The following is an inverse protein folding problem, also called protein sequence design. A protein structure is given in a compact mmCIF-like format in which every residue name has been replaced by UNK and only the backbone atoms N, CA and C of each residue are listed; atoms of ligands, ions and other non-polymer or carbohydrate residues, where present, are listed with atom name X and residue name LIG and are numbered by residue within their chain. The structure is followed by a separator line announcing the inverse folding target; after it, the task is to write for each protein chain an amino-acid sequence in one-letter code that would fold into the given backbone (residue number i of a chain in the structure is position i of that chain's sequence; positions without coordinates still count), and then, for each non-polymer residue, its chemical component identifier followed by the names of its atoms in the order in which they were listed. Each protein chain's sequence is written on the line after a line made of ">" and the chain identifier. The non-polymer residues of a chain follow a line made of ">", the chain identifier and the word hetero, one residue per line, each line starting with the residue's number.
data_IF_280833189964
#
_entry.id   IF_280833189964
#
_cell.length_a   1.000
_cell.length_b   1.000
_cell.length_c   1.000
_cell.angle_alpha   90.00
_cell.angle_beta   90.00
_cell.angle_gamma   90.00
#
_symmetry.space_group_name_H-M   'P 1'
#
loop_
_entity.id
_entity.type
_entity.pdbx_description
1 polymer ?
#
# COMPACT_ATOMS: atom_id res chain seq x y z
N UNK A 1 -1.09 3.06 -23.13
CA UNK A 1 -2.78 2.20 -23.83
C UNK A 1 -2.23 2.43 -25.39
N UNK A 2 -2.03 3.05 -26.19
CA UNK A 2 -1.97 3.23 -27.48
C UNK A 2 -1.22 1.51 -28.34
N UNK A 3 0.13 1.58 -27.66
CA UNK A 3 0.96 0.91 -28.13
C UNK A 3 0.39 -0.91 -27.95
N UNK A 4 -0.26 -1.12 -26.37
CA UNK A 4 -1.02 -2.27 -26.67
C UNK A 4 -1.98 -2.25 -27.10
N UNK A 5 -2.97 -1.51 -27.23
CA UNK A 5 -3.97 -1.59 -28.26
C UNK A 5 -3.80 -1.66 -29.77
N UNK A 6 -2.78 -1.11 -30.27
CA UNK A 6 -1.99 -1.60 -31.46
C UNK A 6 -1.79 -3.19 -31.52
N UNK A 7 -1.28 -3.51 -30.07
CA UNK A 7 -0.76 -4.80 -30.37
C UNK A 7 -2.01 -5.63 -30.75
N UNK A 8 -3.10 -5.56 -29.58
CA UNK A 8 -4.11 -6.54 -30.09
C UNK A 8 -4.50 -6.46 -30.95
N UNK A 9 -4.19 -5.47 -32.00
CA UNK A 9 -4.83 -5.89 -33.27
C UNK A 9 -4.25 -6.49 -34.26
N UNK A 10 -2.63 -7.03 -34.15
CA UNK A 10 -2.25 -7.60 -34.99
C UNK A 10 -2.10 -8.96 -34.24
N UNK A 11 -2.25 -9.42 -33.30
CA UNK A 11 -1.90 -10.48 -33.06
C UNK A 11 -3.23 -11.53 -33.40
N UNK A 12 -2.62 -12.78 -33.88
CA UNK A 12 -3.59 -13.74 -34.73
C UNK A 12 -3.82 -15.24 -33.19
N UNK A 13 -2.50 -15.20 -33.19
CA UNK A 13 -3.11 -15.96 -31.31
C UNK A 13 -3.25 -15.73 -30.65
N UNK A 14 -4.60 -16.69 -30.21
CA UNK A 14 -5.73 -16.46 -29.03
C UNK A 14 -5.16 -15.98 -27.80
N UNK A 15 -4.03 -16.92 -27.95
CA UNK A 15 -3.48 -16.94 -26.08
C UNK A 15 -2.68 -15.78 -25.69
N UNK A 16 -2.11 -15.88 -26.52
CA UNK A 16 -1.13 -14.07 -27.08
C UNK A 16 -2.09 -12.69 -26.43
N UNK A 17 -3.39 -12.77 -27.52
CA UNK A 17 -4.48 -11.91 -27.33
C UNK A 17 -4.98 -11.80 -26.70
N UNK A 18 -5.33 -12.43 -25.40
CA UNK A 18 -5.77 -13.03 -24.31
C UNK A 18 -4.86 -12.43 -23.12
N UNK A 19 -3.39 -12.46 -23.53
CA UNK A 19 -2.40 -12.45 -22.41
C UNK A 19 -2.46 -10.80 -22.46
N UNK A 20 -2.30 -10.12 -23.94
CA UNK A 20 -1.99 -8.59 -23.92
C UNK A 20 -3.46 -8.01 -23.43
N UNK A 21 -4.99 -8.59 -23.52
CA UNK A 21 -5.61 -8.15 -22.95
C UNK A 21 -6.13 -7.80 -21.43
N UNK A 22 -5.36 -8.92 -21.01
CA UNK A 22 -5.18 -8.69 -19.88
C UNK A 22 -3.97 -7.64 -18.96
N UNK A 23 -3.06 -7.37 -19.77
CA UNK A 23 -2.22 -6.34 -19.57
C UNK A 23 -3.03 -4.88 -19.81
N UNK A 24 -3.83 -4.77 -21.16
CA UNK A 24 -5.04 -3.59 -21.43
C UNK A 24 -5.32 -3.12 -20.35
N UNK A 25 -6.43 -3.80 -20.17
CA UNK A 25 -7.22 -4.14 -19.15
C UNK A 25 -6.68 -2.98 -18.04
N UNK A 26 -5.55 -4.04 -17.13
CA UNK A 26 -4.48 -3.33 -15.81
C UNK A 26 -4.37 -1.59 -16.55
N UNK A 27 -4.32 -1.05 -17.59
CA UNK A 27 -4.18 0.44 -17.76
C UNK A 27 -4.99 1.38 -17.42
N UNK A 28 -6.27 0.72 -17.08
CA UNK A 28 -7.05 1.57 -16.83
C UNK A 28 -7.23 1.81 -15.53
N UNK A 29 -6.15 1.16 -14.61
CA UNK A 29 -6.23 1.60 -13.54
C UNK A 29 -5.44 3.06 -13.44
N UNK A 30 -4.64 3.39 -13.60
CA UNK A 30 -4.55 4.83 -13.51
C UNK A 30 -5.60 5.96 -13.71
N UNK A 31 -6.78 5.49 -14.92
CA UNK A 31 -7.70 6.77 -15.13
C UNK A 31 -8.95 6.27 -14.26
N UNK A 32 -8.78 5.18 -13.26
CA UNK A 32 -9.77 4.44 -11.83
C UNK A 32 -10.77 4.66 -12.57
N UNK A 33 -11.32 3.80 -13.89
CA UNK A 33 -11.76 3.08 -15.22
C UNK A 33 -11.78 1.49 -14.71
N UNK A 34 -12.47 1.20 -13.39
CA UNK A 34 -12.73 -0.35 -13.01
C UNK A 34 -13.58 -1.15 -13.96
N UNK A 35 -14.76 -0.15 -14.50
CA UNK A 35 -15.59 -1.25 -15.28
C UNK A 35 -15.31 -1.47 -16.37
N UNK A 36 -13.90 -0.95 -17.03
CA UNK A 36 -13.16 -1.34 -18.36
C UNK A 36 -12.23 -2.51 -17.69
N UNK A 37 -11.36 -2.43 -16.44
CA UNK A 37 -10.62 -3.05 -16.11
C UNK A 37 -11.71 -5.15 -15.54
N UNK A 38 -12.48 -4.63 -14.72
CA UNK A 38 -13.58 -5.94 -14.54
C UNK A 38 -14.06 -6.45 -16.00
N UNK A 39 -14.45 -5.62 -17.20
CA UNK A 39 -14.72 -6.13 -18.04
C UNK A 39 -13.74 -7.07 -18.89
N UNK A 40 -12.28 -6.44 -19.10
CA UNK A 40 -11.37 -6.97 -20.26
C UNK A 40 -11.07 -8.37 -19.61
N UNK A 41 -10.68 -8.24 -17.97
CA UNK A 41 -10.36 -9.25 -16.82
C UNK A 41 -11.22 -10.44 -17.28
N UNK A 42 -12.95 -10.25 -17.22
CA UNK A 42 -13.92 -10.96 -17.51
C UNK A 42 -13.61 -12.42 -18.53
N UNK A 43 -13.38 -11.23 -19.77
CA UNK A 43 -13.16 -11.49 -21.14
C UNK A 43 -11.94 -12.57 -20.84
N UNK A 44 -10.33 -12.83 -20.36
CA UNK A 44 -9.59 -13.51 -20.07
C UNK A 44 -9.86 -14.38 -19.20
N UNK A 45 -10.76 -14.36 -18.54
CA UNK A 45 -11.28 -15.39 -17.29
C UNK A 45 -11.99 -16.72 -18.09
N UNK A 46 -13.06 -15.72 -18.90
CA UNK A 46 -13.56 -16.96 -19.94
C UNK A 46 -13.29 -17.59 -20.76
N UNK A 47 -11.74 -17.02 -21.46
CA UNK A 47 -11.13 -17.53 -22.26
C UNK A 47 -11.04 -18.85 -21.28
N UNK A 48 -9.67 -18.68 -20.14
CA UNK A 48 -9.51 -19.45 -19.44
C UNK A 48 -9.78 -20.61 -19.10
N UNK A 49 -11.03 -21.22 -19.72
CA UNK A 49 -11.96 -22.61 -19.53
C UNK A 49 -11.35 -23.26 -20.52
N UNK A 50 -10.90 -22.50 -21.59
CA UNK A 50 -10.52 -23.78 -22.68
C UNK A 50 -9.45 -23.37 -22.78
N UNK A 51 -8.62 -22.74 -22.20
CA UNK A 51 -7.21 -22.95 -22.35
C UNK A 51 -6.55 -24.33 -20.98
N UNK A 52 -5.37 -25.04 -21.80
CA UNK A 52 -5.09 -26.26 -21.00
C UNK A 52 -4.14 -25.46 -19.68
N UNK A 53 -4.31 -25.91 -18.57
CA UNK A 53 -3.59 -25.45 -17.83
C UNK A 53 -2.02 -25.79 -17.67
N UNK A 54 -1.62 -24.52 -17.51
CA UNK A 54 -0.10 -24.49 -17.78
C UNK A 54 0.68 -23.22 -17.10
N UNK A 55 1.82 -23.28 -16.72
CA UNK A 55 2.25 -22.21 -15.89
C UNK A 55 2.68 -20.99 -15.87
N UNK A 56 2.71 -20.73 -17.16
CA UNK A 56 2.22 -19.00 -17.87
C UNK A 56 0.87 -18.69 -17.53
N UNK A 57 0.11 -19.59 -18.37
CA UNK A 57 -1.62 -19.13 -18.04
C UNK A 57 -2.05 -18.80 -17.09
N UNK A 58 -1.48 -19.49 -15.93
CA UNK A 58 -1.50 -19.25 -14.55
C UNK A 58 -1.08 -18.30 -13.82
N UNK A 59 0.28 -17.84 -14.30
CA UNK A 59 0.96 -16.39 -14.06
C UNK A 59 -0.40 -15.36 -14.38
N UNK A 60 -1.03 -15.35 -15.98
CA UNK A 60 -1.71 -14.67 -16.50
C UNK A 60 -3.14 -14.29 -15.49
N UNK A 61 -3.55 -15.13 -14.86
CA UNK A 61 -5.11 -15.18 -14.11
C UNK A 61 -4.47 -15.09 -12.54
N UNK A 62 -3.65 -15.38 -12.12
CA UNK A 62 -2.81 -14.32 -10.81
C UNK A 62 -2.93 -13.19 -10.62
N UNK A 63 -2.12 -12.57 -11.90
CA UNK A 63 -2.43 -10.75 -12.22
C UNK A 63 -3.54 -10.32 -12.25
N UNK A 64 -4.47 -10.98 -13.30
CA UNK A 64 -5.96 -10.60 -13.43
C UNK A 64 -6.87 -10.13 -12.35
N UNK A 65 -6.64 -11.69 -10.93
CA UNK A 65 -7.29 -11.93 -9.82
C UNK A 65 -6.64 -11.00 -9.28
N UNK A 66 -4.91 -11.01 -9.08
CA UNK A 66 -4.25 -9.66 -8.17
C UNK A 66 -5.17 -8.18 -8.65
N UNK A 67 -4.96 -7.59 -10.09
CA UNK A 67 -5.65 -6.61 -10.38
C UNK A 67 -7.08 -6.36 -10.36
N UNK A 68 -7.89 -7.40 -10.08
CA UNK A 68 -9.28 -7.82 -9.19
C UNK A 68 -9.49 -7.14 -8.02
N UNK A 69 -8.77 -7.87 -7.01
CA UNK A 69 -8.48 -7.33 -5.61
C UNK A 69 -8.11 -6.10 -5.58
N UNK A 70 -7.26 -5.44 -6.58
CA UNK A 70 -6.82 -3.84 -5.83
C UNK A 70 -8.21 -2.86 -6.64
N UNK A 71 -8.80 -3.70 -7.49
CA UNK A 71 -10.43 -2.88 -7.84
C UNK A 71 -10.75 -2.96 -6.67
N UNK A 72 -10.91 -3.86 -5.87
CA UNK A 72 -12.11 -4.22 -4.80
C UNK A 72 -11.32 -3.47 -3.99
N UNK A 73 -10.08 -3.12 -3.63
CA UNK A 73 -9.61 -2.44 -2.54
C UNK A 73 -10.04 -1.10 -2.47
N UNK A 74 -9.94 -0.01 -3.74
CA UNK A 74 -10.22 1.05 -4.30
C UNK A 74 -12.32 1.46 -4.26
N UNK A 75 -12.71 0.20 -4.47
CA UNK A 75 -14.01 0.73 -3.85
C UNK A 75 -14.79 -0.04 -2.91
N UNK A 76 -13.40 -0.26 -1.52
CA UNK A 76 -14.16 -0.51 -0.51
C UNK A 76 -14.36 -1.67 -0.26
N UNK A 77 -14.34 -2.47 -0.50
CA UNK A 77 -14.73 -3.56 -0.64
C UNK A 77 -13.49 -4.98 -0.17
N UNK A 78 -13.54 -4.87 1.19
CA UNK A 78 -11.58 -5.36 1.27
C UNK A 78 -12.11 -7.08 1.27
N UNK A 79 -13.62 -7.54 1.65
CA UNK A 79 -13.69 -8.76 1.89
C UNK A 79 -13.74 -9.89 0.01
N UNK A 80 -13.95 -8.82 -0.35
CA UNK A 80 -14.22 -9.24 -2.38
C UNK A 80 -12.64 -9.29 -2.86
N UNK A 81 -11.89 -8.29 -2.30
CA UNK A 81 -9.99 -8.70 -2.38
C UNK A 81 -9.67 -9.57 -2.10
N UNK A 82 -9.78 -10.04 -0.43
CA UNK A 82 -9.34 -10.86 -0.02
C UNK A 82 -9.39 -12.46 -0.66
N UNK A 83 -10.36 -12.29 -1.46
CA UNK A 83 -11.16 -13.17 -1.87
C UNK A 83 -10.41 -14.17 -3.63
N UNK A 84 -10.18 -12.36 -4.07
CA UNK A 84 -9.80 -12.30 -4.99
C UNK A 84 -8.47 -12.54 -4.87
N UNK A 85 -7.29 -11.97 -3.95
CA UNK A 85 -5.85 -12.27 -3.80
C UNK A 85 -5.68 -13.64 -3.15
N UNK A 86 -6.62 -14.32 -2.59
CA UNK A 86 -6.15 -15.77 -2.36
C UNK A 86 -6.13 -16.66 -3.96
N UNK A 87 -7.51 -15.92 -4.59
CA UNK A 87 -7.60 -16.94 -5.87
C UNK A 87 -5.78 -16.30 -6.80
N UNK A 88 -5.57 -15.36 -6.37
CA UNK A 88 -4.15 -14.77 -7.27
C UNK A 88 -3.20 -15.78 -6.55
N UNK A 89 -2.78 -15.66 -5.19
CA UNK A 89 -2.21 -16.28 -4.61
C UNK A 89 -2.06 -18.17 -5.56
N UNK A 90 -3.08 -18.59 -5.13
CA UNK A 90 -3.12 -19.89 -5.68
C UNK A 90 -2.83 -20.58 -6.65
N UNK A 91 -3.09 -19.62 -7.62
CA UNK A 91 -2.59 -19.47 -9.34
C UNK A 91 -0.95 -18.90 -9.27
N UNK A 92 -0.14 -18.18 -8.56
CA UNK A 92 0.76 -17.62 -8.64
C UNK A 92 2.02 -18.98 -8.06
N UNK A 93 1.02 -19.90 -7.12
CA UNK A 93 2.00 -20.91 -6.74
C UNK A 93 1.96 -22.09 -7.83
N UNK A 94 1.21 -21.87 -8.85
CA UNK A 94 1.30 -22.94 -10.13
C UNK A 94 2.27 -22.11 -11.36
N UNK A 95 2.85 -20.91 -11.13
CA UNK A 95 3.08 -20.29 -12.20
C UNK A 95 4.69 -20.11 -12.13
N UNK A 96 5.34 -19.42 -12.98
CA UNK A 96 6.63 -19.04 -13.07
C UNK A 96 7.43 -17.94 -12.31
N UNK A 97 6.52 -17.27 -12.41
CA UNK A 97 6.36 -15.70 -11.44
C UNK A 97 6.42 -15.89 -10.04
N UNK A 98 7.03 -16.49 -9.29
CA UNK A 98 7.38 -17.21 -7.66
C UNK A 98 7.45 -15.94 -6.79
N UNK A 99 8.11 -14.54 -7.28
CA UNK A 99 8.89 -14.22 -7.01
C UNK A 99 7.93 -13.07 -6.62
N UNK A 100 6.42 -12.98 -6.93
CA UNK A 100 5.60 -11.79 -6.73
C UNK A 100 4.74 -12.43 -5.77
N UNK A 101 5.14 -13.94 -5.20
CA UNK A 101 3.92 -14.00 -4.27
C UNK A 101 3.97 -13.31 -2.67
N UNK A 102 4.99 -13.05 -2.16
CA UNK A 102 5.30 -11.46 -1.35
C UNK A 102 4.50 -10.59 -1.10
N UNK A 103 4.12 -9.74 -2.98
CA UNK A 103 3.35 -8.86 -3.43
C UNK A 103 1.62 -8.98 -2.70
N UNK A 104 1.17 -10.23 -3.02
CA UNK A 104 -0.04 -10.70 -2.99
C UNK A 104 -0.35 -10.47 -1.37
N UNK A 105 0.60 -11.55 -0.85
CA UNK A 105 0.40 -11.51 0.83
C UNK A 105 0.66 -10.26 1.10
N UNK A 106 0.98 -9.07 1.28
CA UNK A 106 1.36 -7.56 1.41
C UNK A 106 -0.33 -6.86 1.25
N UNK A 107 -0.36 -7.53 -0.22
CA UNK A 107 -2.23 -6.91 -0.36
C UNK A 107 -3.08 -7.29 0.25
N UNK A 108 -3.16 -8.91 0.70
CA UNK A 108 -4.18 -9.79 1.33
C UNK A 108 -3.72 -8.92 3.08
N UNK A 109 -2.96 -8.46 3.39
CA UNK A 109 -2.29 -7.98 4.63
C UNK A 109 -3.17 -6.97 4.91
N UNK A 110 -2.92 -5.43 3.89
CA UNK A 110 -3.68 -4.34 3.49
C UNK A 110 -4.87 -4.12 3.68
N UNK A 111 -5.48 -5.70 3.09
CA UNK A 111 -7.04 -5.68 2.67
C UNK A 111 -7.39 -6.31 4.28
N UNK A 112 -6.61 -6.91 5.10
CA UNK A 112 -7.29 -7.45 6.66
C UNK A 112 -7.35 -6.27 7.51
N UNK A 113 -5.79 -5.28 7.18
CA UNK A 113 -6.21 -4.07 8.11
C UNK A 113 -7.02 -2.97 7.76
N UNK A 114 -7.62 -2.94 6.79
CA UNK A 114 -8.72 -1.99 6.31
C UNK A 114 -9.87 -2.65 7.03
N UNK A 115 -10.18 -4.14 7.67
CA UNK A 115 -11.05 -4.73 8.29
C UNK A 115 -11.03 -4.71 9.53
N UNK A 116 -9.54 -3.96 10.15
CA UNK A 116 -9.03 -3.76 11.31
C UNK A 116 -8.43 -5.32 12.05
N UNK A 117 -8.35 -6.42 11.15
CA UNK A 117 -8.15 -7.43 11.55
C UNK A 117 -6.80 -8.03 11.41
N UNK A 118 -6.29 -7.45 13.11
CA UNK A 118 -4.60 -7.29 13.37
C UNK A 118 -4.12 -8.87 13.00
N UNK A 119 -4.58 -9.72 13.25
CA UNK A 119 -3.90 -11.02 13.46
C UNK A 119 -3.74 -11.67 11.99
N UNK A 120 -5.17 -11.52 11.46
CA UNK A 120 -4.23 -11.91 9.71
C UNK A 120 -3.90 -10.78 9.40
N UNK A 121 -3.52 -9.52 9.66
CA UNK A 121 -2.43 -8.53 9.10
C UNK A 121 -0.66 -8.71 9.26
N UNK A 122 -0.75 -9.43 10.34
CA UNK A 122 0.36 -9.55 10.65
C UNK A 122 0.70 -11.12 10.35
N UNK A 123 -0.13 -11.86 10.48
CA UNK A 123 -0.20 -13.49 9.40
C UNK A 123 0.22 -13.00 8.15
N UNK A 124 -0.43 -12.88 7.12
CA UNK A 124 0.08 -12.55 6.19
C UNK A 124 1.78 -11.54 5.27
N UNK A 125 1.89 -10.50 6.33
CA UNK A 125 3.30 -9.27 6.37
C UNK A 125 4.16 -10.77 6.79
N UNK A 126 3.77 -11.02 7.93
CA UNK A 126 5.18 -12.75 8.41
C UNK A 126 4.91 -13.49 7.19
N UNK A 127 4.02 -14.00 6.29
CA UNK A 127 4.64 -15.07 5.10
C UNK A 127 5.04 -14.31 4.02
N UNK A 128 4.86 -13.12 3.75
CA UNK A 128 5.54 -12.06 2.70
C UNK A 128 7.15 -12.65 3.29
N UNK A 129 7.18 -11.90 4.52
CA UNK A 129 8.68 -11.54 4.82
C UNK A 129 8.93 -13.29 5.09
N UNK A 130 8.81 -14.43 5.22
CA UNK A 130 8.86 -15.78 5.45
C UNK A 130 8.96 -16.02 3.13
N UNK A 131 8.40 -15.58 2.62
CA UNK A 131 8.61 -16.16 0.80
C UNK A 131 9.74 -15.14 0.14
N UNK A 132 9.71 -13.85 0.84
CA UNK A 132 11.00 -13.14 0.81
C UNK A 132 12.54 -13.88 1.00
N UNK A 133 12.48 -14.43 1.93
CA UNK A 133 13.79 -14.92 2.72
C UNK A 133 13.72 -16.33 1.39
N UNK A 134 12.81 -17.05 1.64
CA UNK A 134 12.65 -18.46 0.86
C UNK A 134 13.47 -18.19 -0.40
N UNK A 135 12.60 -17.60 -1.01
CA UNK A 135 12.92 -17.29 -2.78
C UNK A 135 14.30 -16.65 -2.98
N UNK A 136 15.04 -16.20 -1.36
CA UNK A 136 15.92 -15.10 -1.77
C UNK A 136 16.74 -13.45 -2.40
N UNK A 137 15.10 -13.22 -2.46
CA UNK A 137 14.75 -11.88 -2.92
C UNK A 137 15.70 -10.66 -2.08
N UNK A 138 16.13 -9.45 -3.14
CA UNK A 138 16.32 -8.46 -2.36
C UNK A 138 15.92 -8.09 -1.25
N UNK A 139 16.85 -7.75 -0.22
CA UNK A 139 16.65 -6.92 0.76
C UNK A 139 15.40 -5.45 0.26
N UNK A 140 15.58 -5.12 -0.09
CA UNK A 140 15.15 -3.94 -0.70
C UNK A 140 13.31 -4.32 -0.94
N UNK A 141 13.16 -5.97 -1.50
CA UNK A 141 11.67 -6.12 -1.29
C UNK A 141 11.03 -6.38 -0.20
N UNK A 142 11.45 -6.31 1.07
CA UNK A 142 11.43 -6.68 2.21
C UNK A 142 11.00 -5.14 3.29
N UNK A 143 11.31 -4.30 2.53
CA UNK A 143 10.68 -2.78 3.17
C UNK A 143 9.23 -3.02 3.36
N UNK A 144 8.49 -2.88 2.55
CA UNK A 144 6.86 -2.70 2.84
C UNK A 144 6.85 -3.57 3.67
N UNK A 145 7.04 -4.80 4.20
CA UNK A 145 6.94 -6.11 4.55
C UNK A 145 7.50 -5.52 6.18
N UNK A 146 8.60 -5.12 6.12
CA UNK A 146 8.97 -4.18 7.32
C UNK A 146 8.14 -3.50 7.82
N UNK A 147 7.83 -2.30 6.97
CA UNK A 147 6.97 -1.10 7.58
C UNK A 147 5.52 -1.60 8.12
N UNK A 148 4.79 -2.54 7.24
CA UNK A 148 3.55 -3.14 7.68
C UNK A 148 3.32 -3.84 9.04
N UNK A 149 4.81 -4.59 9.16
CA UNK A 149 4.58 -5.29 10.48
C UNK A 149 5.01 -4.27 11.68
N UNK A 150 6.06 -3.06 11.47
CA UNK A 150 6.43 -2.22 12.48
C UNK A 150 4.66 -1.35 12.49
N UNK A 151 3.84 -0.80 11.96
CA UNK A 151 2.34 -0.40 11.38
C UNK A 151 1.78 -1.30 12.89
N UNK A 152 1.41 -2.56 12.04
CA UNK A 152 0.54 -3.53 12.47
C UNK A 152 1.00 -3.85 14.24
N UNK A 153 1.92 -3.65 14.58
CA UNK A 153 2.53 -4.34 15.86
C UNK A 153 2.03 -2.70 16.88
N UNK A 154 2.10 -1.92 16.06
CA UNK A 154 1.88 -0.66 17.13
C UNK A 154 0.20 -0.51 17.02
N UNK A 155 -0.13 -0.96 16.48
CA UNK A 155 -1.97 -1.35 16.31
C UNK A 155 -1.84 -2.08 17.66
N UNK A 156 -1.54 -3.42 17.44
CA UNK A 156 -1.97 -4.48 18.71
C UNK A 156 -0.97 -3.94 20.00
N UNK A 157 -0.31 -2.70 19.65
CA UNK A 157 0.40 -2.29 21.13
C UNK A 157 1.88 -3.07 21.70
N UNK A 158 2.15 -4.05 21.17
CA UNK A 158 3.24 -4.53 20.63
C UNK A 158 4.39 -3.77 20.57
N UNK A 159 4.35 -2.50 21.33
CA UNK A 159 5.73 -1.19 21.04
C UNK A 159 7.70 -2.19 20.65
N UNK A 160 7.58 -3.35 21.34
CA UNK A 160 9.24 -3.34 20.87
C UNK A 160 9.20 -3.93 19.48
N UNK A 161 8.36 -4.99 19.20
CA UNK A 161 8.17 -5.71 17.96
C UNK A 161 7.96 -4.79 17.05
N UNK A 162 6.97 -3.60 16.59
CA UNK A 162 6.61 -2.35 16.20
C UNK A 162 8.48 -1.87 16.04
N UNK A 163 9.24 -1.34 17.17
CA UNK A 163 9.84 -0.67 17.00
C UNK A 163 11.23 -1.44 16.17
N UNK A 164 11.44 -2.75 16.15
CA UNK A 164 11.92 -3.77 16.13
C UNK A 164 11.87 -3.74 13.90
N UNK A 165 10.86 -3.89 13.80
CA UNK A 165 10.57 -3.28 12.46
C UNK A 165 10.72 -2.09 11.73
N UNK A 166 10.17 -1.09 12.32
CA UNK A 166 10.53 -0.04 12.04
C UNK A 166 12.06 0.21 11.84
N UNK A 167 12.79 0.05 12.76
CA UNK A 167 14.15 -0.20 12.92
C UNK A 167 14.72 -0.56 11.31
N UNK A 168 13.98 -1.95 10.92
CA UNK A 168 14.88 -2.42 9.84
C UNK A 168 14.15 -1.85 8.43
N UNK A 169 12.89 -1.42 8.47
CA UNK A 169 12.47 -0.25 7.47
C UNK A 169 13.65 1.23 7.39
N UNK A 170 13.73 1.61 8.40
CA UNK A 170 14.85 3.19 8.46
C UNK A 170 15.83 2.77 7.69
N UNK A 171 17.05 1.50 7.61
CA UNK A 171 17.82 1.09 6.81
C UNK A 171 17.94 1.52 5.05
N UNK A 172 16.09 1.42 4.69
CA UNK A 172 16.13 2.02 3.32
C UNK A 172 15.97 3.49 3.44
N UNK A 173 15.48 4.12 4.12
CA UNK A 173 15.01 5.55 4.04
C UNK A 173 15.86 6.33 3.52
N UNK A 174 16.94 5.94 2.66
CA UNK A 174 17.76 6.88 1.70
C UNK A 174 17.42 6.86 0.52
N UNK A 175 16.54 5.73 0.26
CA UNK A 175 15.85 5.02 -0.95
C UNK A 175 14.70 4.97 -1.38
N UNK A 176 14.10 5.93 -0.34
CA UNK A 176 12.37 6.03 -0.28
C UNK A 176 12.45 7.53 -0.86
N UNK A 177 11.17 7.25 -1.56
CA UNK A 177 11.01 8.24 -1.80
C UNK A 177 10.00 9.11 -1.19
N UNK A 178 9.65 10.72 -1.79
CA UNK A 178 9.60 11.54 -0.64
C UNK A 178 7.72 11.24 0.11
N UNK A 179 7.20 10.62 -0.35
CA UNK A 179 5.64 10.23 0.17
C UNK A 179 6.45 8.95 1.10
N UNK A 180 7.18 8.23 1.38
CA UNK A 180 7.08 7.61 1.90
C UNK A 180 7.78 7.42 3.08
N UNK A 181 9.19 8.10 2.97
CA UNK A 181 9.97 9.30 3.63
C UNK A 181 9.15 10.07 5.21
N UNK A 182 8.29 10.50 4.24
CA UNK A 182 6.91 11.29 5.11
C UNK A 182 6.44 9.92 6.34
N UNK A 183 5.93 9.13 5.63
CA UNK A 183 4.95 8.21 5.81
C UNK A 183 5.49 7.66 7.12
N UNK A 184 6.71 7.27 6.76
CA UNK A 184 8.00 6.09 7.79
C UNK A 184 7.87 7.37 9.21
N UNK A 185 8.54 8.26 9.06
CA UNK A 185 8.90 9.77 10.01
C UNK A 185 7.53 9.59 10.96
N UNK A 186 6.03 10.31 10.01
CA UNK A 186 5.05 10.13 10.81
C UNK A 186 4.58 9.10 11.47
N UNK A 187 4.62 7.69 11.38
CA UNK A 187 4.44 6.73 11.72
C UNK A 187 5.47 6.26 12.75
N UNK A 188 6.58 6.59 12.95
CA UNK A 188 8.01 6.70 14.12
C UNK A 188 7.46 7.75 15.15
N UNK A 189 7.05 8.87 14.82
CA UNK A 189 6.34 9.60 15.60
C UNK A 189 5.04 9.40 15.91
N UNK A 190 3.83 8.47 16.11
CA UNK A 190 3.23 8.14 16.49
C UNK A 190 3.55 6.59 17.43
N UNK A 191 4.38 6.47 17.09
CA UNK A 191 5.14 4.85 17.62
C UNK A 191 5.10 5.78 19.08
N UNK A 192 6.45 6.63 18.78
CA UNK A 192 7.06 7.37 20.28
C UNK A 192 5.69 7.80 20.94
N UNK A 193 4.66 8.58 19.99
CA UNK A 193 3.37 9.23 20.76
C UNK A 193 2.57 8.09 21.95
N UNK A 194 2.63 7.21 20.92
CA UNK A 194 1.73 5.87 21.91
C UNK A 194 2.49 5.31 23.17
N UNK A 195 3.83 5.46 22.79
CA UNK A 195 4.72 4.92 24.31
C UNK A 195 4.75 6.70 25.52
N UNK A 196 4.11 7.26 25.22
CA UNK A 196 4.45 8.68 25.84
C UNK A 196 5.66 9.02 25.77
N UNK A 197 6.34 8.97 25.04
CA UNK A 197 7.68 9.72 24.57
C UNK A 197 7.94 10.50 23.89
N UNK A 198 7.08 11.67 24.57
CA UNK A 198 6.80 12.56 23.16
C UNK A 198 8.01 13.56 23.41
N UNK A 199 9.14 13.69 23.42
CA UNK A 199 10.00 14.32 22.60
C UNK A 199 10.76 13.96 21.65
N UNK A 200 10.98 12.35 21.67
CA UNK A 200 11.09 11.56 20.96
C UNK A 200 9.87 11.79 19.41
N UNK A 201 8.93 11.50 19.66
CA UNK A 201 7.44 11.60 18.90
C UNK A 201 7.44 13.22 18.39
N UNK A 202 7.89 14.28 18.92
CA UNK A 202 8.51 15.57 18.51
C UNK A 202 9.45 15.76 17.39
N UNK A 203 10.56 14.70 18.10
CA UNK A 203 11.62 14.64 17.34
C UNK A 203 11.64 14.29 15.76
N UNK A 204 10.50 13.43 15.35
CA UNK A 204 10.23 12.84 14.61
C UNK A 204 9.09 13.30 13.36
N UNK A 205 8.02 14.15 14.34
CA UNK A 205 7.53 15.20 13.44
C UNK A 205 7.59 15.80 13.29
N UNK A 206 8.99 16.98 13.80
CA UNK A 206 9.54 17.84 13.20
C UNK A 206 10.48 17.78 11.83
N UNK A 207 10.56 16.19 11.83
CA UNK A 207 11.55 15.79 11.00
C UNK A 207 10.48 16.01 9.41
N UNK A 208 9.36 14.84 9.94
CA UNK A 208 8.21 14.85 8.99
C UNK A 208 7.89 16.12 8.80
N UNK A 209 7.69 17.45 9.32
CA UNK A 209 7.23 18.96 8.78
C UNK A 209 8.55 19.47 7.76
N UNK A 210 9.58 19.29 8.68
CA UNK A 210 10.22 19.48 7.46
C UNK A 210 10.53 19.11 5.85
N UNK A 211 10.41 17.77 5.90
CA UNK A 211 10.18 17.31 5.29
C UNK A 211 9.34 17.68 4.05
N UNK A 212 8.16 17.86 4.06
CA UNK A 212 7.05 17.95 3.70
C UNK A 212 6.81 19.73 3.33
N UNK A 213 7.28 20.64 4.65
CA UNK A 213 7.49 22.12 4.13
C UNK A 213 8.65 22.23 2.61
N UNK A 214 9.66 21.43 2.49
CA UNK A 214 10.27 21.64 1.53
C UNK A 214 9.68 21.27 0.14
N UNK A 215 8.67 20.73 0.05
CA UNK A 215 7.74 20.14 -0.78
C UNK A 215 6.42 20.67 -1.00
N UNK A 216 6.51 21.87 -1.64
CA UNK A 216 4.71 22.63 -1.77
C UNK A 216 3.44 22.08 -1.92
N UNK A 217 3.79 20.94 -2.81
CA UNK A 217 2.72 19.51 -3.42
C UNK A 217 2.49 19.14 -2.36
N UNK A 218 2.88 18.78 -1.07
CA UNK A 218 1.90 18.13 0.02
C UNK A 218 1.48 19.01 0.89
N UNK A 219 0.92 19.77 -0.16
CA UNK A 219 -0.15 21.07 1.17
C UNK A 219 -1.21 20.08 2.29
N UNK A 220 -1.68 18.89 1.86
CA UNK A 220 -2.45 17.91 2.87
C UNK A 220 -1.65 17.64 4.10
N UNK A 221 -0.32 17.16 3.33
CA UNK A 221 0.52 16.42 4.42
C UNK A 221 0.76 17.27 5.55
N UNK A 222 0.94 18.31 4.54
CA UNK A 222 1.61 19.69 5.37
C UNK A 222 1.00 20.14 6.63
N UNK A 223 -0.54 20.38 6.45
CA UNK A 223 -1.38 20.62 7.20
C UNK A 223 -2.12 19.16 8.58
N UNK A 224 -1.82 18.32 7.95
CA UNK A 224 -1.87 16.90 8.52
C UNK A 224 -0.84 16.63 10.04
N UNK A 225 0.10 16.93 9.36
CA UNK A 225 1.48 16.76 10.17
C UNK A 225 1.52 18.24 11.72
N UNK A 226 0.83 19.26 11.12
CA UNK A 226 0.81 20.40 11.96
C UNK A 226 -0.25 20.17 13.16
N UNK A 227 -1.62 19.24 12.59
CA UNK A 227 -2.28 18.63 13.54
C UNK A 227 -1.48 17.64 15.01
N UNK A 228 -0.76 16.72 14.32
CA UNK A 228 0.16 16.19 15.76
C UNK A 228 1.22 17.17 15.98
N UNK A 229 1.34 17.82 15.82
CA UNK A 229 2.54 18.76 16.02
C UNK A 229 1.71 19.35 17.32
N UNK A 230 0.91 20.07 16.84
CA UNK A 230 -0.07 20.94 17.80
C UNK A 230 -0.40 20.14 19.04
N UNK A 231 -1.06 18.65 18.88
CA UNK A 231 -1.33 17.74 19.89
C UNK A 231 -0.37 17.45 20.70
N UNK A 232 1.11 17.58 20.15
CA UNK A 232 2.62 17.15 21.06
C UNK A 232 2.73 18.15 21.63
N UNK A 233 2.70 19.53 21.38
CA UNK A 233 3.66 20.97 22.03
C UNK A 233 2.20 20.41 23.01
N UNK A 234 0.88 20.70 22.94
CA UNK A 234 -0.31 20.90 24.41
C UNK A 234 0.61 20.18 25.64
N UNK A 235 0.96 18.02 24.69
CA UNK A 235 1.23 17.33 25.94
C UNK A 235 2.80 17.83 26.40
N UNK A 236 3.34 18.85 25.54
CA UNK A 236 4.62 18.93 26.39
C UNK A 236 4.48 20.52 27.04
N UNK A 237 3.34 21.08 27.30
CA UNK A 237 3.31 22.54 27.53
C UNK A 237 3.82 23.64 26.93
N UNK A 238 4.19 23.69 25.74
CA UNK A 238 4.06 24.68 24.13
C UNK A 238 3.02 24.96 24.02
N UNK A 239 2.91 26.10 24.70
CA UNK A 239 1.05 26.28 24.52
C UNK A 239 1.41 27.15 23.06
N UNK A 240 2.05 28.05 22.76
CA UNK A 240 2.19 28.89 21.69
C UNK A 240 2.32 28.65 20.21
N UNK A 241 3.41 27.77 20.47
CA UNK A 241 3.30 26.52 19.68
C UNK A 241 2.33 25.22 18.31
N UNK A 242 1.64 25.23 19.69
CA UNK A 242 0.46 24.46 19.56
C UNK A 242 -0.81 25.22 19.21
N UNK A 243 -0.69 26.44 19.66
CA UNK A 243 -1.88 27.47 18.87
C UNK A 243 -1.58 27.60 17.47
N UNK A 244 -0.19 27.93 17.52
CA UNK A 244 -0.07 28.20 15.46
C UNK A 244 -0.21 27.21 15.02
N UNK A 245 0.46 26.05 15.45
CA UNK A 245 -0.08 25.12 14.27
C UNK A 245 -1.08 24.48 14.35
N UNK A 246 -2.20 24.65 15.38
CA UNK A 246 -3.63 24.32 15.13
C UNK A 246 -4.50 24.93 14.70
N UNK A 247 -4.21 26.58 14.53
CA UNK A 247 -4.79 27.44 13.81
C UNK A 247 -4.71 27.30 12.42
N UNK A 248 -3.53 26.99 12.26
CA UNK A 248 -3.13 26.92 10.48
C UNK A 248 -3.69 25.43 9.95
N UNK A 249 -3.82 24.81 10.87
CA UNK A 249 -4.42 23.66 10.28
C UNK A 249 -5.99 23.54 10.37
N UNK A 250 -6.83 23.98 11.24
CA UNK A 250 -8.12 24.01 10.84
C UNK A 250 -8.57 25.16 10.09
N UNK A 251 -7.48 26.52 9.73
CA UNK A 251 -8.12 27.33 8.59
C UNK A 251 -8.58 26.28 7.26
N UNK A 252 -6.64 25.46 7.13
CA UNK A 252 -7.10 24.78 5.90
C UNK A 252 -8.28 23.44 5.68
N UNK A 253 -8.40 22.84 6.67
CA UNK A 253 -9.05 21.41 6.39
C UNK A 253 -10.68 22.11 6.72
N UNK A 254 -11.10 23.35 7.57
CA UNK A 254 -12.39 24.68 7.34
C UNK A 254 -12.86 24.85 6.09
N UNK A 255 -11.93 25.36 4.90
CA UNK A 255 -11.84 25.68 3.60
C UNK A 255 -12.07 24.29 2.72
N UNK A 256 -11.52 23.37 3.08
CA UNK A 256 -11.86 22.67 2.21
C UNK A 256 -13.48 21.94 2.44
N UNK A 257 -13.74 21.43 3.79
CA UNK A 257 -15.12 21.00 3.96
C UNK A 257 -16.36 22.20 3.32
N UNK A 258 -15.83 23.65 3.36
CA UNK A 258 -16.59 24.79 2.60
C UNK A 258 -16.52 24.58 1.03
N UNK A 259 -15.96 24.04 0.74
CA UNK A 259 -15.62 23.53 -1.07
C UNK A 259 -16.34 22.41 -1.73
N UNK A 260 -16.73 21.62 -0.59
CA UNK A 260 -17.36 20.02 -0.83
C UNK A 260 -18.73 19.63 -0.62
N UNK A 261 -19.30 20.99 0.22
CA UNK A 261 -20.61 20.90 0.07
C UNK A 261 -21.46 21.99 -0.75
#
# INVERSE_FOLDING_TARGET
>A
RSQVRDALVQVQDSQVYYRLLALYGKTFFVSSDFDSILYYNRQVKQFSRNVSECPRWNDVLADVYNVEGNVWMQLNRPDSAILDYQKAYAYRLKGKRLHLLPDICINMADACLHRSDLAHTASYYRRALFLCDSLRLSEHTKFPVYYGLGQTYMDLRDFDLSNHYYELAGKFFDEMNVGERWTYLNNRGNHYYYRKNYQEALNYMRRANALVSAHPQMVFEQNFIKVNLGELYLLTNNLDSAQICLDESYRFFSEIQHNSA
#
